data_IF_908636678125
#
_entry.id   IF_908636678125
#
_cell.length_a   1.000
_cell.length_b   1.000
_cell.length_c   1.000
_cell.angle_alpha   90.00
_cell.angle_beta   90.00
_cell.angle_gamma   90.00
#
_symmetry.space_group_name_H-M   'P 1'
#
loop_
_entity.id
_entity.type
_entity.pdbx_description
1 polymer ?
#
# COMPACT_ATOMS: atom_id res chain seq x y z
N UNK A 1 71.73 -31.70 20.22
CA UNK A 1 71.48 -30.10 20.58
C UNK A 1 71.09 -29.92 19.67
N UNK A 2 69.69 -30.05 19.15
CA UNK A 2 68.56 -28.99 18.28
C UNK A 2 67.27 -29.46 19.00
N UNK A 3 66.84 -27.93 19.65
CA UNK A 3 65.41 -27.72 20.14
C UNK A 3 64.11 -28.44 19.49
N UNK A 4 63.24 -28.96 20.20
CA UNK A 4 62.02 -29.07 19.64
C UNK A 4 60.54 -28.00 19.42
N UNK A 5 61.25 -26.88 19.45
CA UNK A 5 60.13 -25.82 19.25
C UNK A 5 60.13 -24.98 17.89
N UNK A 6 61.28 -25.51 16.94
CA UNK A 6 61.28 -24.98 15.47
C UNK A 6 60.04 -25.27 14.59
N UNK A 7 59.86 -26.62 15.15
CA UNK A 7 58.38 -27.62 13.83
C UNK A 7 57.23 -26.29 14.17
N UNK A 8 56.98 -25.46 15.43
CA UNK A 8 55.78 -24.79 15.02
C UNK A 8 55.55 -23.47 14.29
N UNK A 9 56.61 -23.15 13.74
CA UNK A 9 56.72 -21.95 13.13
C UNK A 9 56.94 -21.70 11.31
N UNK A 10 56.74 -22.66 10.90
CA UNK A 10 56.89 -22.92 9.47
C UNK A 10 55.08 -23.25 8.80
N UNK A 11 54.51 -23.62 10.13
CA UNK A 11 52.77 -23.93 9.78
C UNK A 11 51.92 -22.78 9.57
N UNK A 12 52.41 -21.42 9.73
CA UNK A 12 51.38 -20.86 9.63
C UNK A 12 51.84 -19.18 8.69
N UNK A 13 52.73 -19.31 8.25
CA UNK A 13 52.97 -17.98 7.14
C UNK A 13 52.63 -18.51 5.71
N UNK A 14 51.53 -19.49 5.43
CA UNK A 14 51.17 -20.02 4.14
C UNK A 14 49.62 -19.80 3.87
N UNK A 15 49.12 -19.33 5.57
CA UNK A 15 47.66 -18.70 5.69
C UNK A 15 47.56 -18.12 4.19
N UNK A 16 47.40 -18.25 3.16
CA UNK A 16 46.57 -17.43 1.73
C UNK A 16 44.77 -17.84 1.97
N UNK A 17 44.77 -18.05 3.20
CA UNK A 17 43.02 -17.61 3.67
C UNK A 17 42.78 -17.04 4.91
N UNK A 18 42.84 -15.38 5.14
CA UNK A 18 42.40 -14.49 5.05
C UNK A 18 41.54 -13.16 4.16
N UNK A 19 42.30 -13.32 2.81
CA UNK A 19 41.59 -12.69 2.32
C UNK A 19 39.82 -13.03 1.63
N UNK A 20 39.91 -14.26 0.81
CA UNK A 20 38.20 -14.32 0.40
C UNK A 20 37.56 -14.74 1.40
N UNK A 21 37.40 -15.06 2.70
CA UNK A 21 36.91 -15.70 3.75
C UNK A 21 36.24 -14.23 3.79
N UNK A 22 37.12 -13.25 4.36
CA UNK A 22 36.69 -12.13 5.08
C UNK A 22 35.75 -11.49 3.88
N UNK A 23 36.17 -11.60 2.15
CA UNK A 23 35.48 -10.81 1.07
C UNK A 23 33.99 -11.29 1.25
N UNK A 24 34.19 -12.29 0.86
CA UNK A 24 32.83 -13.70 1.16
C UNK A 24 31.72 -13.23 2.79
N UNK A 25 32.12 -13.09 3.53
CA UNK A 25 31.53 -12.10 4.42
C UNK A 25 31.40 -11.10 4.70
N UNK A 26 31.66 -10.54 3.75
CA UNK A 26 31.28 -8.84 3.55
C UNK A 26 30.00 -9.00 2.62
N UNK A 27 29.97 -9.81 1.84
CA UNK A 27 28.80 -10.18 0.33
C UNK A 27 27.58 -10.76 1.03
N UNK A 28 27.71 -11.73 2.58
CA UNK A 28 26.47 -11.47 2.69
C UNK A 28 25.70 -10.71 4.10
N UNK A 29 26.36 -9.34 4.36
CA UNK A 29 25.48 -8.33 4.98
C UNK A 29 24.78 -7.43 3.98
N UNK A 30 25.04 -7.57 2.65
CA UNK A 30 24.70 -7.16 1.67
C UNK A 30 23.65 -7.33 0.70
N UNK A 31 22.83 -8.80 1.15
CA UNK A 31 22.12 -8.88 0.52
C UNK A 31 20.95 -8.33 1.67
N UNK A 32 20.04 -7.45 1.70
CA UNK A 32 19.57 -6.67 2.57
C UNK A 32 18.50 -7.45 3.20
N UNK A 33 18.04 -7.85 4.32
CA UNK A 33 16.43 -7.42 4.76
C UNK A 33 15.90 -5.54 4.38
N UNK A 34 15.85 -5.61 3.32
CA UNK A 34 14.76 -4.54 2.71
C UNK A 34 13.68 -4.98 3.45
N UNK A 35 13.27 -4.83 4.75
CA UNK A 35 11.92 -4.58 5.28
C UNK A 35 10.89 -4.25 4.23
N UNK A 36 10.24 -5.33 4.08
CA UNK A 36 8.98 -5.16 2.91
C UNK A 36 8.33 -4.00 2.82
N UNK A 37 8.52 -3.01 1.80
CA UNK A 37 8.03 -1.63 2.32
C UNK A 37 6.40 -1.56 2.47
N UNK A 38 6.13 -0.68 3.31
CA UNK A 38 5.09 -1.11 4.00
C UNK A 38 3.91 -0.63 2.81
N UNK A 39 2.59 -1.56 3.16
CA UNK A 39 1.98 -1.23 1.58
C UNK A 39 1.11 -0.06 1.85
N UNK A 40 1.47 1.03 1.06
CA UNK A 40 0.75 2.18 1.16
C UNK A 40 -0.65 2.03 0.34
N UNK A 41 -1.18 2.01 1.00
CA UNK A 41 -3.07 2.24 0.13
C UNK A 41 -2.75 3.26 -0.44
N UNK A 42 -2.84 3.29 -1.69
CA UNK A 42 -3.17 4.50 -2.47
C UNK A 42 -4.27 5.20 -1.85
N UNK A 43 -4.64 6.47 -1.62
CA UNK A 43 -5.68 6.88 -1.42
C UNK A 43 -6.07 7.49 -2.80
N UNK A 44 -7.82 7.19 -2.70
CA UNK A 44 -8.41 7.70 -3.90
C UNK A 44 -9.54 8.67 -3.78
N UNK A 45 -9.28 10.17 -4.01
CA UNK A 45 -10.04 11.45 -4.36
C UNK A 45 -11.47 11.31 -5.05
N UNK A 46 -12.35 10.98 -3.57
CA UNK A 46 -13.75 11.18 -4.52
C UNK A 46 -13.96 12.55 -4.26
N UNK A 47 -14.56 12.47 -5.26
CA UNK A 47 -15.02 14.20 -6.61
C UNK A 47 -16.58 13.75 -6.19
N UNK A 48 -17.21 14.96 -5.74
CA UNK A 48 -18.96 14.83 -6.05
C UNK A 48 -18.91 16.26 -6.61
N UNK A 49 -19.70 16.25 -8.05
CA UNK A 49 -20.53 17.49 -8.40
C UNK A 49 -21.97 17.48 -8.08
N UNK A 50 -22.62 18.41 -7.82
CA UNK A 50 -24.03 18.60 -7.64
C UNK A 50 -24.39 19.41 -9.18
N UNK A 51 -25.40 18.47 -9.94
CA UNK A 51 -25.78 18.66 -11.09
C UNK A 51 -27.20 18.49 -10.79
N UNK A 52 -27.90 18.55 -9.57
CA UNK A 52 -29.53 18.63 -9.57
C UNK A 52 -29.97 19.86 -9.40
N UNK A 53 -31.27 20.33 -9.44
CA UNK A 53 -31.69 21.35 -8.98
C UNK A 53 -31.73 22.05 -7.63
N UNK A 54 -31.74 20.99 -6.60
CA UNK A 54 -31.38 21.32 -4.97
C UNK A 54 -29.92 20.87 -4.64
N UNK A 55 -30.07 21.66 -3.25
CA UNK A 55 -28.51 20.95 -2.19
C UNK A 55 -28.96 19.66 -1.38
N UNK A 56 -27.92 19.09 -2.15
CA UNK A 56 -27.86 17.70 -1.49
C UNK A 56 -27.86 17.93 0.31
N UNK A 57 -28.80 17.15 0.99
CA UNK A 57 -27.95 17.64 2.52
C UNK A 57 -27.19 16.79 3.13
N UNK A 58 -26.87 15.74 2.95
CA UNK A 58 -25.52 14.76 2.78
C UNK A 58 -25.44 13.60 2.01
N UNK A 59 -23.74 13.60 1.80
CA UNK A 59 -23.28 12.41 1.23
C UNK A 59 -22.62 11.25 2.19
N UNK A 60 -23.05 10.18 2.10
CA UNK A 60 -22.59 9.00 2.91
C UNK A 60 -21.63 8.12 2.41
N UNK A 61 -21.14 7.47 3.04
CA UNK A 61 -20.63 5.93 2.83
C UNK A 61 -20.57 5.06 3.22
N UNK A 62 -20.95 3.44 2.95
CA UNK A 62 -20.89 2.45 3.94
C UNK A 62 -19.64 1.39 3.05
N UNK A 63 -18.52 1.14 3.96
CA UNK A 63 -18.03 -0.25 2.88
C UNK A 63 -18.66 -1.40 2.88
N UNK A 64 -18.20 -1.40 1.84
CA UNK A 64 -19.08 -3.48 1.09
C UNK A 64 -18.76 -4.22 2.44
N UNK A 65 -17.98 -4.21 3.38
CA UNK A 65 -17.69 -5.83 4.14
C UNK A 65 -18.22 -5.16 5.41
N UNK A 66 -18.76 -3.77 5.67
CA UNK A 66 -19.50 -3.22 7.13
C UNK A 66 -20.97 -2.70 6.98
N UNK A 67 -21.76 -3.03 8.06
CA UNK A 67 -23.07 -2.43 7.85
C UNK A 67 -23.19 -0.86 8.06
N UNK A 68 -21.68 -0.46 8.84
CA UNK A 68 -21.65 1.37 9.36
C UNK A 68 -21.90 1.95 8.31
N UNK A 69 -22.90 2.84 8.46
CA UNK A 69 -22.98 4.24 7.58
C UNK A 69 -22.09 5.06 8.18
N UNK A 70 -21.24 6.06 7.16
CA UNK A 70 -20.52 7.46 7.48
C UNK A 70 -20.82 8.43 6.84
N UNK A 71 -20.83 9.60 7.46
CA UNK A 71 -20.83 10.99 6.65
C UNK A 71 -19.70 11.26 5.91
N UNK A 72 -19.66 11.59 4.89
CA UNK A 72 -18.72 12.36 4.27
C UNK A 72 -18.41 13.93 3.98
N UNK A 73 -20.11 14.30 3.45
CA UNK A 73 -20.04 15.44 3.52
C UNK A 73 -21.15 15.85 3.56
N UNK A 74 -21.63 17.32 3.97
CA UNK A 74 -22.81 17.87 4.47
C UNK A 74 -22.75 19.02 3.35
N UNK A 75 -24.54 19.31 3.24
CA UNK A 75 -24.71 20.78 2.51
C UNK A 75 -24.49 21.53 1.58
N UNK A 76 -23.92 20.15 0.29
CA UNK A 76 -23.55 20.77 -0.77
C UNK A 76 -24.42 21.65 -1.77
N UNK A 77 -24.34 22.54 -2.24
CA UNK A 77 -24.83 23.42 -2.96
C UNK A 77 -24.75 23.23 -4.33
N UNK A 78 -26.13 23.50 -5.38
CA UNK A 78 -26.07 23.70 -6.91
C UNK A 78 -24.78 24.03 -7.16
N UNK A 79 -24.32 23.28 -8.28
CA UNK A 79 -23.32 23.69 -8.80
C UNK A 79 -21.59 23.22 -8.26
N UNK A 80 -22.42 23.35 -6.72
CA UNK A 80 -20.44 23.01 -6.08
C UNK A 80 -19.99 21.69 -6.20
N UNK A 81 -18.55 21.88 -6.56
CA UNK A 81 -18.05 20.32 -6.52
C UNK A 81 -17.06 20.13 -4.94
N UNK A 82 -16.74 19.33 -4.50
CA UNK A 82 -16.30 18.94 -3.27
C UNK A 82 -15.67 17.67 -3.48
N UNK A 83 -14.54 17.29 -2.64
CA UNK A 83 -13.52 16.38 -3.33
C UNK A 83 -13.10 16.33 -1.27
N UNK A 84 -12.61 14.82 -1.08
CA UNK A 84 -11.92 14.02 -0.12
C UNK A 84 -11.28 12.79 -0.54
N UNK A 85 -9.80 12.80 -0.19
CA UNK A 85 -9.19 11.50 -0.14
C UNK A 85 -10.21 10.60 0.74
N UNK A 86 -10.13 9.37 0.06
CA UNK A 86 -10.45 7.80 0.80
C UNK A 86 -9.40 6.75 0.97
N UNK A 87 -9.65 6.20 2.04
CA UNK A 87 -8.62 4.66 2.41
C UNK A 87 -9.35 4.13 2.25
N UNK A 88 -10.28 3.50 1.88
CA UNK A 88 -11.57 2.49 1.55
C UNK A 88 -11.01 1.72 0.56
N UNK A 89 -11.09 -0.14 0.21
CA UNK A 89 -10.66 -0.81 -0.42
C UNK A 89 -12.15 -1.00 -1.31
N UNK A 90 -13.20 -1.10 -0.94
CA UNK A 90 -14.57 -0.90 -1.68
C UNK A 90 -15.99 -0.29 -0.96
N UNK A 91 -16.41 0.62 -1.49
CA UNK A 91 -18.04 1.16 -0.80
C UNK A 91 -18.76 1.29 -1.45
N UNK A 92 -20.17 1.55 -0.72
CA UNK A 92 -21.27 2.10 -1.20
C UNK A 92 -21.65 3.45 -0.74
N UNK A 93 -22.46 4.24 -1.99
CA UNK A 93 -22.35 6.34 -1.54
C UNK A 93 -23.80 6.16 -1.83
N UNK A 94 -24.08 7.03 -0.82
CA UNK A 94 -25.47 7.54 -0.81
C UNK A 94 -25.66 8.91 -0.66
N UNK A 95 -26.20 9.35 -1.89
CA UNK A 95 -26.46 10.93 -1.57
C UNK A 95 -28.19 11.13 -0.95
N UNK A 96 -28.55 12.03 -0.28
CA UNK A 96 -29.39 12.68 0.34
C UNK A 96 -30.25 14.23 0.22
N UNK A 97 -31.06 14.04 -0.35
CA UNK A 97 -32.06 15.33 -0.04
C UNK A 97 -32.32 16.00 1.26
N UNK A 98 -32.77 17.24 1.41
CA UNK A 98 -33.23 17.51 2.97
C UNK A 98 -34.38 17.06 3.61
N UNK A 99 -35.36 16.34 3.11
CA UNK A 99 -36.29 15.25 3.35
C UNK A 99 -35.58 13.89 3.80
N UNK A 100 -34.47 13.57 3.63
CA UNK A 100 -34.05 12.30 3.70
C UNK A 100 -34.10 11.59 2.65
N UNK A 101 -34.60 11.52 1.56
CA UNK A 101 -34.85 10.44 0.26
C UNK A 101 -33.19 10.74 0.08
N UNK A 102 -32.96 9.25 -0.62
CA UNK A 102 -31.81 8.96 -1.47
C UNK A 102 -32.09 9.84 -3.19
N UNK A 103 -31.26 10.60 -3.56
CA UNK A 103 -31.27 11.34 -4.55
C UNK A 103 -30.29 10.44 -5.44
N UNK A 104 -28.67 10.19 -4.89
CA UNK A 104 -27.93 9.50 -5.77
C UNK A 104 -27.52 8.19 -5.10
N UNK A 105 -27.01 7.21 -5.80
CA UNK A 105 -26.82 6.06 -5.04
C UNK A 105 -25.33 5.76 -5.93
N UNK A 106 -24.18 4.95 -5.67
CA UNK A 106 -23.37 4.14 -6.29
C UNK A 106 -22.87 3.31 -5.17
N UNK A 107 -22.78 1.78 -5.97
CA UNK A 107 -22.47 0.65 -4.80
C UNK A 107 -21.74 -0.26 -5.61
N UNK A 108 -20.88 -0.91 -4.94
CA UNK A 108 -19.50 -1.12 -4.84
C UNK A 108 -18.48 -0.91 -5.32
N UNK A 109 -18.15 0.05 -5.19
CA UNK A 109 -17.45 1.06 -5.57
C UNK A 109 -15.95 0.87 -5.49
N UNK A 110 -14.75 -0.27 -5.87
CA UNK A 110 -13.82 -0.70 -5.47
C UNK A 110 -12.73 1.03 -5.80
N UNK A 111 -11.90 0.77 -5.04
CA UNK A 111 -10.64 2.18 -4.61
C UNK A 111 -9.92 1.42 -4.20
N UNK A 112 -8.49 1.91 -4.39
CA UNK A 112 -8.03 2.55 -5.96
C UNK A 112 -8.76 1.40 -6.85
N UNK A 113 -8.82 2.05 -7.91
CA UNK A 113 -9.22 1.06 -9.09
C UNK A 113 -8.62 -0.08 -9.54
N UNK A 114 -8.66 -1.04 -9.20
CA UNK A 114 -7.93 -2.80 -9.36
C UNK A 114 -7.18 -2.43 -10.49
N UNK A 115 -6.36 -2.39 -10.87
CA UNK A 115 -4.70 -2.85 -11.93
C UNK A 115 -4.75 -3.91 -11.90
N UNK A 116 -5.67 -4.97 -12.41
CA UNK A 116 -5.87 -6.20 -12.93
C UNK A 116 -4.24 -6.53 -13.57
N UNK A 117 -3.01 -6.71 -12.88
CA UNK A 117 -2.19 -7.40 -13.67
C UNK A 117 -1.80 -8.92 -13.65
N UNK A 118 -2.07 -9.64 -15.16
CA UNK A 118 -2.19 -11.06 -15.08
C UNK A 118 -0.53 -11.31 -16.00
N UNK A 119 0.20 -11.79 -15.32
CA UNK A 119 1.94 -11.87 -15.88
C UNK A 119 1.53 -13.60 -16.16
N UNK A 120 1.56 -14.07 -17.12
CA UNK A 120 1.49 -15.59 -17.30
C UNK A 120 3.16 -15.82 -17.94
N UNK A 121 3.66 -16.74 -17.35
CA UNK A 121 4.77 -17.07 -17.48
C UNK A 121 4.04 -18.45 -18.61
N UNK A 122 3.84 -18.93 -19.73
CA UNK A 122 3.57 -20.04 -20.19
C UNK A 122 4.80 -20.41 -20.85
N UNK A 123 6.07 -20.86 -19.95
CA UNK A 123 6.52 -21.66 -20.31
C UNK A 123 6.25 -23.12 -20.98
N UNK A 124 6.39 -23.05 -22.55
CA UNK A 124 6.17 -24.44 -23.64
C UNK A 124 7.31 -24.80 -23.33
#
# INVERSE_FOLDING_TARGET
>A
MYNPQDMALEMITNMNIPKIVLSLLGLSLLTGCAEPKPIVMKEATLKIHNLTSDKISKVTYKRCDSADENVVFENIRIGQVVEKPMSVNCADFYAYDRKGKVVGKQVSVEMPPSLQWKITNLAH
#
